data_IF_093029743773
#
_entry.id   IF_093029743773
#
_cell.length_a   1.000
_cell.length_b   1.000
_cell.length_c   1.000
_cell.angle_alpha   90.00
_cell.angle_beta   90.00
_cell.angle_gamma   90.00
#
_symmetry.space_group_name_H-M   'P 1'
#
loop_
_entity.id
_entity.type
_entity.pdbx_description
1 polymer ?
#
# COMPACT_ATOMS: atom_id res chain seq x y z
N UNK A 1 -33.11 48.16 -72.25
CA UNK A 1 -32.05 49.07 -70.99
C UNK A 1 -31.83 47.60 -70.31
N UNK A 2 -31.07 46.76 -70.19
CA UNK A 2 -30.43 45.77 -70.09
C UNK A 2 -29.72 45.77 -68.31
N UNK A 3 -30.18 44.82 -67.63
CA UNK A 3 -29.42 44.78 -66.40
C UNK A 3 -28.96 43.67 -66.30
N UNK A 4 -27.74 43.39 -66.13
CA UNK A 4 -27.26 42.63 -66.34
C UNK A 4 -27.07 41.95 -64.60
N UNK A 5 -27.68 40.46 -64.12
CA UNK A 5 -27.63 39.94 -63.00
C UNK A 5 -25.98 39.20 -63.23
N UNK A 6 -25.79 39.54 -61.90
CA UNK A 6 -24.42 39.24 -61.31
C UNK A 6 -24.59 38.06 -60.18
N UNK A 7 -23.97 36.86 -60.53
CA UNK A 7 -24.30 35.58 -59.66
C UNK A 7 -23.05 35.66 -58.56
N UNK A 8 -23.12 35.21 -57.36
CA UNK A 8 -22.68 35.35 -56.27
C UNK A 8 -21.45 34.19 -56.38
N UNK A 9 -20.41 34.92 -55.71
CA UNK A 9 -18.66 33.40 -55.89
C UNK A 9 -19.04 32.41 -54.74
N UNK A 10 -18.75 31.55 -54.76
CA UNK A 10 -18.85 30.26 -53.98
C UNK A 10 -17.62 30.35 -52.31
N UNK A 11 -18.82 30.35 -51.15
CA UNK A 11 -17.63 30.49 -49.79
C UNK A 11 -16.93 29.68 -50.04
N UNK A 12 -15.37 30.14 -49.68
CA UNK A 12 -14.51 29.34 -49.15
C UNK A 12 -14.71 27.85 -48.09
N UNK A 13 -14.27 26.85 -47.81
CA UNK A 13 -14.56 25.97 -47.05
C UNK A 13 -13.83 25.91 -46.39
N UNK A 14 -14.98 26.01 -44.67
CA UNK A 14 -14.04 25.80 -43.63
C UNK A 14 -13.26 24.47 -43.29
N UNK A 15 -11.90 24.87 -43.45
CA UNK A 15 -10.97 23.54 -42.87
C UNK A 15 -11.21 23.04 -41.62
N UNK A 16 -12.15 21.90 -41.42
CA UNK A 16 -12.02 21.39 -39.93
C UNK A 16 -10.58 21.33 -39.78
N UNK A 17 -11.12 21.30 -37.84
CA UNK A 17 -9.49 21.59 -37.15
C UNK A 17 -9.28 20.23 -37.30
N UNK A 18 -7.43 19.90 -37.86
CA UNK A 18 -6.96 18.86 -37.59
C UNK A 18 -6.63 18.96 -36.17
N UNK A 19 -7.03 17.91 -35.59
CA UNK A 19 -6.80 17.34 -34.17
C UNK A 19 -5.25 16.82 -34.34
N UNK A 20 -4.33 17.45 -33.75
CA UNK A 20 -2.92 16.79 -33.36
C UNK A 20 -3.41 15.74 -32.56
N UNK A 21 -2.72 14.35 -32.95
CA UNK A 21 -2.38 13.42 -31.83
C UNK A 21 -1.97 13.84 -30.45
N UNK A 22 -2.64 13.59 -29.44
CA UNK A 22 -2.26 14.39 -27.98
C UNK A 22 -1.09 13.81 -27.81
N UNK A 23 -0.12 14.62 -27.32
CA UNK A 23 1.08 13.55 -27.36
C UNK A 23 1.37 12.89 -25.86
N UNK A 24 1.78 11.52 -25.75
CA UNK A 24 1.65 10.84 -24.99
C UNK A 24 1.47 10.99 -23.07
N UNK A 25 2.18 12.10 -22.99
CA UNK A 25 2.36 12.84 -21.84
C UNK A 25 0.75 13.67 -21.31
N UNK A 26 -0.08 14.06 -22.57
CA UNK A 26 -1.51 14.96 -22.50
C UNK A 26 -2.29 13.69 -22.02
N UNK A 27 -2.58 12.59 -22.77
CA UNK A 27 -3.17 11.42 -22.36
C UNK A 27 -2.81 10.95 -21.10
N UNK A 28 -1.84 10.59 -20.38
CA UNK A 28 -1.61 10.31 -19.23
C UNK A 28 -1.98 11.41 -18.34
N UNK A 29 -1.69 12.52 -18.17
CA UNK A 29 -2.27 13.75 -17.48
C UNK A 29 -3.66 13.34 -17.63
N UNK A 30 -4.59 13.02 -18.75
CA UNK A 30 -6.19 13.22 -18.58
C UNK A 30 -6.54 12.12 -17.69
N UNK A 31 -5.85 10.90 -18.26
CA UNK A 31 -6.11 9.75 -17.38
C UNK A 31 -6.00 10.09 -16.02
N UNK A 32 -4.77 10.38 -15.49
CA UNK A 32 -4.89 10.90 -14.03
C UNK A 32 -5.67 11.76 -13.46
N UNK A 33 -5.67 12.76 -14.02
CA UNK A 33 -6.86 13.36 -13.68
C UNK A 33 -8.42 12.81 -13.31
N UNK A 34 -8.95 12.27 -14.72
CA UNK A 34 -9.94 11.38 -13.84
C UNK A 34 -10.07 10.37 -13.52
N UNK A 35 -9.17 9.52 -12.68
CA UNK A 35 -8.84 8.79 -12.12
C UNK A 35 -8.98 9.49 -10.35
N UNK A 36 -7.91 10.49 -10.33
CA UNK A 36 -8.50 11.62 -9.19
C UNK A 36 -9.74 12.12 -8.67
N UNK A 37 -10.23 12.38 -10.17
CA UNK A 37 -11.95 12.72 -9.76
C UNK A 37 -12.78 12.01 -8.98
N UNK A 38 -12.93 10.42 -9.84
CA UNK A 38 -13.28 9.45 -9.26
C UNK A 38 -13.13 8.96 -7.95
N UNK A 39 -11.49 8.94 -7.54
CA UNK A 39 -11.59 8.65 -6.21
C UNK A 39 -11.62 9.50 -5.20
N UNK A 40 -11.37 11.11 -5.42
CA UNK A 40 -11.81 12.16 -4.58
C UNK A 40 -13.15 12.09 -4.22
N UNK A 41 -14.39 11.77 -5.68
CA UNK A 41 -15.50 11.54 -5.59
C UNK A 41 -16.23 10.78 -4.40
N UNK A 42 -15.28 9.44 -4.38
CA UNK A 42 -15.83 8.46 -3.97
C UNK A 42 -15.52 7.96 -2.71
N UNK A 43 -14.12 7.93 -2.57
CA UNK A 43 -13.46 8.20 -0.95
C UNK A 43 -14.38 9.55 -0.08
N UNK A 44 -14.34 10.62 -0.52
CA UNK A 44 -14.35 11.84 -0.15
C UNK A 44 -12.93 12.53 0.80
N UNK A 45 -12.16 12.01 0.06
CA UNK A 45 -10.76 12.38 0.44
C UNK A 45 -9.60 13.06 -0.39
N UNK A 46 -9.69 14.45 -0.62
CA UNK A 46 -9.13 15.07 -1.43
C UNK A 46 -7.44 14.56 -1.77
N UNK A 47 -6.98 14.50 -2.62
CA UNK A 47 -5.61 14.27 -3.33
C UNK A 47 -4.70 15.47 -3.23
N UNK A 48 -3.46 15.42 -2.41
CA UNK A 48 -2.01 16.76 -2.44
C UNK A 48 -1.87 16.70 -3.62
N UNK A 49 -1.27 17.91 -4.04
CA UNK A 49 -0.06 17.88 -5.12
C UNK A 49 1.06 18.39 -3.99
N UNK A 50 1.98 18.21 -5.04
CA UNK A 50 3.54 18.39 -5.08
C UNK A 50 4.21 17.91 -3.88
N UNK A 51 3.60 16.93 -4.12
CA UNK A 51 4.53 15.80 -3.34
C UNK A 51 5.94 15.00 -4.15
N UNK A 52 6.76 14.20 -3.19
CA UNK A 52 7.77 13.50 -3.49
C UNK A 52 7.52 12.03 -3.09
N UNK A 53 7.42 10.94 -3.33
CA UNK A 53 7.45 10.10 -3.20
C UNK A 53 8.18 8.93 -3.61
N UNK A 54 9.58 8.62 -2.67
CA UNK A 54 10.11 7.69 -3.42
C UNK A 54 10.18 5.97 -2.52
N UNK A 55 9.72 4.93 -3.67
CA UNK A 55 9.80 3.75 -3.30
C UNK A 55 10.97 3.04 -2.77
N UNK A 56 10.95 2.53 -1.70
CA UNK A 56 12.21 1.70 -1.32
C UNK A 56 12.03 0.40 -1.42
N UNK A 57 12.69 -0.47 -1.39
CA UNK A 57 13.02 -1.62 -1.89
C UNK A 57 13.79 -2.61 -1.05
N UNK A 58 13.33 -3.44 -0.24
CA UNK A 58 13.96 -4.45 0.44
C UNK A 58 14.32 -3.58 2.13
N UNK A 59 14.83 -4.49 3.27
CA UNK A 59 15.13 -3.42 4.80
C UNK A 59 16.55 -2.87 4.25
N UNK A 60 17.68 -3.23 3.42
CA UNK A 60 18.49 -2.31 3.31
C UNK A 60 18.74 -0.96 3.32
N UNK A 61 17.41 -0.70 2.03
CA UNK A 61 17.16 0.96 1.87
C UNK A 61 16.17 1.13 2.67
N UNK A 62 15.00 0.39 3.20
CA UNK A 62 14.25 1.03 3.92
C UNK A 62 14.51 1.16 5.44
N UNK A 63 14.98 0.60 6.30
CA UNK A 63 15.59 0.64 7.49
C UNK A 63 16.71 1.50 7.53
N UNK A 64 17.56 1.63 6.51
CA UNK A 64 18.60 2.84 6.29
C UNK A 64 17.78 4.34 6.39
N UNK A 65 16.67 4.67 5.20
CA UNK A 65 15.97 5.50 5.24
C UNK A 65 15.14 6.29 6.65
N UNK A 66 14.60 4.94 7.50
CA UNK A 66 13.83 5.19 8.25
C UNK A 66 14.74 5.61 9.47
N UNK A 67 15.94 5.11 9.80
CA UNK A 67 17.02 5.25 11.16
C UNK A 67 17.17 6.57 10.90
N UNK A 68 17.75 7.22 9.28
CA UNK A 68 18.53 8.40 9.11
C UNK A 68 17.75 9.14 9.27
N UNK A 69 16.26 9.21 9.01
CA UNK A 69 15.38 9.95 9.27
C UNK A 69 15.34 10.43 10.73
N UNK A 70 14.92 8.88 11.72
CA UNK A 70 14.24 9.19 13.30
C UNK A 70 15.96 10.06 13.74
N UNK A 71 17.47 9.82 13.63
CA UNK A 71 18.47 10.12 13.48
C UNK A 71 18.77 11.85 13.90
N UNK A 72 17.98 12.03 12.46
CA UNK A 72 17.67 13.60 12.05
C UNK A 72 17.07 14.42 12.59
N UNK A 73 15.82 13.49 13.73
CA UNK A 73 14.36 13.94 14.07
C UNK A 73 14.52 15.32 15.13
N UNK A 74 14.35 16.38 15.31
CA UNK A 74 14.81 17.88 15.72
C UNK A 74 13.46 18.52 16.65
N UNK A 75 12.15 17.61 16.20
CA UNK A 75 11.30 17.72 16.78
C UNK A 75 10.18 17.03 17.32
N UNK A 76 9.73 16.23 16.09
CA UNK A 76 8.63 15.27 16.69
C UNK A 76 9.37 13.86 16.27
N UNK A 77 9.30 12.55 16.57
CA UNK A 77 8.87 11.14 16.01
C UNK A 77 7.49 10.52 16.22
N UNK A 78 6.83 10.09 15.32
CA UNK A 78 5.57 9.54 15.37
C UNK A 78 6.03 7.96 14.83
N UNK A 79 5.78 7.08 15.52
CA UNK A 79 5.98 5.86 14.66
C UNK A 79 4.81 4.36 15.52
N UNK A 80 3.89 3.94 14.67
CA UNK A 80 3.02 3.32 14.30
C UNK A 80 3.69 2.03 13.64
N UNK A 81 3.40 0.67 14.67
CA UNK A 81 3.58 -0.33 13.71
C UNK A 81 2.81 -2.02 14.33
N UNK A 82 2.68 -2.74 13.19
CA UNK A 82 1.79 -4.10 13.81
C UNK A 82 2.55 -4.94 14.15
N UNK A 83 3.96 -5.18 13.55
CA UNK A 83 5.31 -6.16 14.27
C UNK A 83 6.24 -4.87 14.45
N UNK A 84 6.77 -5.61 15.59
CA UNK A 84 7.78 -5.00 16.65
C UNK A 84 8.33 -6.23 17.35
N UNK A 85 9.13 -6.79 16.57
CA UNK A 85 9.67 -8.20 17.30
C UNK A 85 11.54 -7.97 17.65
N UNK A 86 11.61 -9.07 18.66
CA UNK A 86 13.26 -9.38 18.60
C UNK A 86 14.19 -8.94 17.75
N UNK A 87 15.67 -8.75 18.27
CA UNK A 87 16.33 -8.83 16.95
C UNK A 87 17.25 -7.34 17.11
N UNK A 88 18.41 -7.13 16.13
CA UNK A 88 19.09 -6.25 16.47
C UNK A 88 18.72 -5.18 15.72
N UNK A 89 17.83 -5.35 14.76
CA UNK A 89 17.10 -4.26 14.25
C UNK A 89 16.50 -3.87 15.03
N UNK A 90 15.55 -4.20 15.96
CA UNK A 90 14.45 -3.89 17.14
C UNK A 90 15.58 -2.89 17.78
N UNK A 91 16.59 -3.75 18.27
CA UNK A 91 17.44 -2.99 19.24
C UNK A 91 18.02 -1.25 18.28
N UNK A 92 18.40 -1.48 17.40
CA UNK A 92 18.52 -0.18 16.68
C UNK A 92 17.17 0.55 17.01
N UNK A 93 16.07 0.45 16.75
CA UNK A 93 15.06 1.34 16.12
C UNK A 93 14.93 2.00 17.87
N UNK A 94 14.45 1.21 18.60
CA UNK A 94 14.75 1.54 19.98
C UNK A 94 15.76 2.46 21.00
N UNK A 95 17.10 2.09 20.39
CA UNK A 95 18.48 3.09 21.07
C UNK A 95 17.97 4.50 19.81
N UNK A 96 17.69 4.49 18.54
CA UNK A 96 17.40 5.68 17.89
C UNK A 96 16.15 6.28 18.00
N UNK A 97 15.33 5.95 19.07
CA UNK A 97 14.15 6.50 19.46
C UNK A 97 14.28 6.68 20.58
N UNK A 98 15.01 6.28 21.85
CA UNK A 98 15.44 6.36 23.16
C UNK A 98 16.64 8.07 23.23
N UNK A 99 17.27 7.82 21.87
CA UNK A 99 18.32 8.92 22.09
C UNK A 99 17.56 9.89 21.28
N UNK A 100 16.56 9.84 20.78
CA UNK A 100 16.10 11.30 20.01
C UNK A 100 14.86 12.03 21.66
N UNK A 101 14.51 11.02 22.37
CA UNK A 101 13.78 11.47 23.61
C UNK A 101 14.36 11.98 24.36
N UNK A 102 15.75 11.07 24.72
CA UNK A 102 16.98 11.64 25.62
C UNK A 102 17.12 13.17 25.33
N UNK A 103 17.48 13.41 24.07
CA UNK A 103 17.78 14.96 23.41
C UNK A 103 16.50 15.92 23.14
N UNK A 104 15.10 15.34 23.82
CA UNK A 104 14.03 16.49 24.19
C UNK A 104 13.52 16.58 22.42
N UNK A 105 13.18 15.57 21.79
CA UNK A 105 12.43 15.30 20.70
C UNK A 105 11.14 14.91 21.00
N UNK A 106 10.25 14.50 21.27
CA UNK A 106 8.51 13.81 21.19
C UNK A 106 8.78 12.54 20.52
N UNK A 107 8.45 11.34 21.52
CA UNK A 107 8.70 10.32 20.60
C UNK A 107 7.51 9.73 20.94
N UNK A 108 6.49 9.24 20.17
CA UNK A 108 5.37 8.21 19.99
C UNK A 108 5.52 7.04 19.89
N UNK A 109 5.32 6.52 20.20
CA UNK A 109 5.62 4.70 19.70
C UNK A 109 4.14 3.47 20.13
N UNK A 110 3.62 3.59 19.20
CA UNK A 110 1.66 2.88 19.09
C UNK A 110 2.29 1.26 18.60
N UNK A 111 1.75 0.46 19.35
CA UNK A 111 2.52 -0.89 19.27
C UNK A 111 1.01 -1.30 19.08
N UNK A 112 0.50 -2.54 17.93
CA UNK A 112 -0.25 -3.61 18.19
C UNK A 112 -0.01 -4.73 19.35
N UNK A 113 -1.32 -4.74 20.05
CA UNK A 113 -1.57 -5.43 20.94
C UNK A 113 -1.07 -6.84 20.73
N UNK A 114 -1.20 -7.48 19.56
CA UNK A 114 -1.14 -8.65 18.91
C UNK A 114 -0.02 -8.86 18.02
N UNK A 115 0.51 -8.24 17.61
CA UNK A 115 0.95 -8.19 16.18
C UNK A 115 2.87 -7.62 16.62
N UNK A 116 2.91 -6.95 17.99
CA UNK A 116 4.12 -6.61 18.41
C UNK A 116 4.36 -7.48 20.13
N UNK A 117 3.55 -8.43 20.50
CA UNK A 117 3.92 -9.21 21.59
C UNK A 117 5.08 -9.95 21.70
N UNK A 118 5.97 -10.13 20.85
CA UNK A 118 7.16 -10.57 21.21
C UNK A 118 8.19 -9.37 20.55
N UNK A 119 8.35 -7.87 21.57
CA UNK A 119 8.95 -7.35 21.57
C UNK A 119 9.79 -7.48 23.24
N UNK A 120 10.74 -7.32 23.02
CA UNK A 120 11.46 -7.18 24.15
C UNK A 120 11.51 -6.69 25.37
N UNK A 121 11.06 -7.03 26.69
CA UNK A 121 10.83 -6.16 27.74
C UNK A 121 11.80 -4.84 27.85
N UNK A 122 13.19 -5.30 28.14
CA UNK A 122 13.84 -3.99 28.42
C UNK A 122 13.96 -2.94 27.18
N UNK A 123 13.63 -3.60 26.02
CA UNK A 123 13.82 -2.55 24.90
C UNK A 123 12.58 -1.60 25.24
N UNK A 124 11.20 -2.04 25.71
CA UNK A 124 10.15 -1.09 26.27
C UNK A 124 10.96 -0.12 27.61
N UNK A 125 11.16 -0.81 28.68
CA UNK A 125 11.78 -0.30 29.61
C UNK A 125 12.94 1.08 29.68
N UNK A 126 14.00 0.25 28.52
CA UNK A 126 14.53 1.40 28.20
C UNK A 126 13.94 2.79 27.47
N UNK A 127 12.86 2.22 26.43
CA UNK A 127 12.41 3.80 25.86
C UNK A 127 11.75 4.44 26.89
N UNK A 128 10.77 3.61 27.99
CA UNK A 128 10.17 4.80 28.69
C UNK A 128 11.12 5.31 29.46
N UNK A 129 11.72 4.72 29.76
CA UNK A 129 12.95 5.29 30.67
C UNK A 129 13.78 6.87 29.80
N UNK A 130 13.75 6.71 29.17
CA UNK A 130 14.31 7.42 27.89
C UNK A 130 13.10 8.52 27.61
N UNK A 131 12.14 8.96 28.11
CA UNK A 131 11.11 9.28 27.80
C UNK A 131 9.94 9.21 26.75
N UNK A 132 10.43 8.40 25.70
CA UNK A 132 9.36 7.51 24.83
C UNK A 132 8.10 7.47 25.11
N UNK A 133 6.55 8.04 24.85
CA UNK A 133 5.47 7.97 24.99
C UNK A 133 4.87 6.45 24.52
N UNK A 134 4.91 5.18 24.83
CA UNK A 134 5.32 4.23 24.36
C UNK A 134 2.93 3.07 24.75
N UNK A 135 2.43 3.81 23.50
CA UNK A 135 1.16 3.23 23.26
C UNK A 135 0.75 1.71 23.12
N UNK A 136 -0.17 0.93 23.50
CA UNK A 136 -0.92 -0.20 23.09
C UNK A 136 -2.24 -0.24 22.35
N UNK A 137 -2.13 -0.24 20.90
CA UNK A 137 -3.55 -0.69 20.29
C UNK A 137 -3.98 -2.21 20.45
N UNK A 138 -5.10 -2.21 21.45
CA UNK A 138 -6.26 -3.06 21.65
C UNK A 138 -5.62 -4.38 21.83
N UNK A 139 -4.97 -4.10 22.81
CA UNK A 139 -3.96 -5.39 24.03
C UNK A 139 -4.72 -5.95 24.54
N UNK A 140 -4.46 -7.09 23.89
CA UNK A 140 -5.73 -8.21 24.56
C UNK A 140 -6.29 -8.66 25.64
N UNK A 141 -5.63 -8.36 26.71
CA UNK A 141 -5.82 -8.54 28.26
C UNK A 141 -7.09 -7.24 29.06
N UNK A 142 -7.24 -6.01 27.99
CA UNK A 142 -7.85 -4.81 28.29
C UNK A 142 -8.87 -4.59 27.28
N UNK A 143 -9.61 -5.63 26.43
CA UNK A 143 -10.42 -5.09 25.37
C UNK A 143 -11.25 -6.75 25.14
N UNK A 144 -12.33 -6.47 24.96
CA UNK A 144 -13.43 -7.60 24.26
C UNK A 144 -12.61 -8.47 23.31
N UNK A 145 -13.65 -9.10 23.11
CA UNK A 145 -13.20 -9.99 22.36
C UNK A 145 -13.52 -9.60 20.65
N UNK A 146 -14.53 -9.50 20.88
CA UNK A 146 -14.90 -8.68 19.54
C UNK A 146 -14.33 -7.52 18.95
N UNK A 147 -13.61 -6.53 19.78
CA UNK A 147 -12.59 -5.62 19.60
C UNK A 147 -11.21 -6.35 19.18
N UNK A 148 -10.96 -7.56 19.57
CA UNK A 148 -9.45 -8.35 19.42
C UNK A 148 -9.67 -8.59 18.15
N UNK A 149 -10.41 -8.80 17.55
CA UNK A 149 -10.33 -9.22 15.62
C UNK A 149 -9.83 -7.95 15.00
N UNK A 150 -9.76 -6.75 15.28
CA UNK A 150 -9.61 -5.68 14.18
C UNK A 150 -8.37 -5.16 15.03
N UNK A 151 -7.46 -5.19 14.22
CA UNK A 151 -6.49 -5.02 14.26
C UNK A 151 -5.68 -3.68 14.09
N UNK A 152 -4.47 -3.49 14.11
CA UNK A 152 -3.86 -1.70 13.77
C UNK A 152 -2.64 -2.47 12.25
N UNK A 153 -2.82 -2.29 11.67
CA UNK A 153 -1.99 -3.14 10.22
C UNK A 153 -0.95 -2.53 9.81
N UNK A 154 -1.83 -0.87 9.73
CA UNK A 154 -0.55 0.34 9.74
C UNK A 154 0.65 -0.03 9.88
N UNK A 155 1.35 0.59 8.89
CA UNK A 155 3.15 0.97 9.34
C UNK A 155 2.93 2.02 8.65
N UNK A 156 3.35 2.88 9.59
CA UNK A 156 3.71 4.36 9.84
C UNK A 156 5.08 5.12 10.79
N UNK A 157 5.76 6.01 10.06
CA UNK A 157 6.75 6.36 10.63
C UNK A 157 6.73 8.15 10.26
N UNK A 158 6.49 9.32 11.03
CA UNK A 158 6.34 10.93 10.50
C UNK A 158 7.51 11.16 11.62
N UNK A 159 8.33 11.88 10.83
CA UNK A 159 9.48 12.74 11.40
C UNK A 159 9.36 14.39 11.19
N UNK A 160 9.26 15.09 12.46
CA UNK A 160 8.91 16.69 12.10
C UNK A 160 8.13 16.84 12.02
N UNK A 161 7.08 16.32 11.47
CA UNK A 161 6.11 16.22 10.32
C UNK A 161 5.98 16.37 9.07
N UNK A 162 7.49 16.31 8.36
CA UNK A 162 8.13 16.90 6.98
C UNK A 162 8.07 15.44 6.48
N UNK A 163 8.21 14.15 6.83
CA UNK A 163 9.10 13.23 6.05
C UNK A 163 8.09 11.86 6.55
N UNK A 164 7.41 11.75 5.81
CA UNK A 164 6.48 10.13 6.24
C UNK A 164 7.08 8.90 5.93
N UNK A 165 7.29 7.58 6.06
CA UNK A 165 7.19 6.42 5.96
C UNK A 165 5.83 5.56 5.53
N UNK A 166 6.03 5.14 4.68
CA UNK A 166 4.82 4.02 4.93
C UNK A 166 4.77 2.57 3.61
N UNK A 167 4.36 1.63 4.07
CA UNK A 167 4.52 0.24 3.73
C UNK A 167 4.05 -1.41 3.73
N UNK A 168 4.68 -2.17 3.92
CA UNK A 168 4.82 -3.59 3.99
C UNK A 168 5.52 -4.06 5.57
N UNK A 169 6.67 -3.48 5.54
CA UNK A 169 7.56 -3.90 6.76
C UNK A 169 7.18 -3.69 8.04
N UNK A 170 7.94 -4.48 8.94
CA UNK A 170 7.25 -4.86 10.66
C UNK A 170 8.72 -4.46 10.81
N UNK A 171 8.91 -4.10 12.13
CA UNK A 171 10.53 -4.26 12.77
C UNK A 171 10.78 -5.44 13.26
N UNK A 172 11.17 -5.97 12.35
CA UNK A 172 11.92 -7.91 12.67
C UNK A 172 12.82 -8.32 11.94
N UNK A 173 13.79 -9.10 12.02
CA UNK A 173 14.89 -9.42 11.09
C UNK A 173 14.53 -10.31 10.01
N UNK A 174 13.16 -10.84 9.83
CA UNK A 174 12.72 -11.04 8.50
C UNK A 174 12.80 -9.98 7.12
N UNK A 175 12.60 -8.51 7.82
CA UNK A 175 12.79 -7.94 6.76
C UNK A 175 13.84 -7.40 6.68
N UNK A 176 15.16 -7.32 7.37
CA UNK A 176 16.29 -7.06 6.95
C UNK A 176 17.04 -8.03 5.89
N UNK A 177 17.97 -7.02 5.31
CA UNK A 177 18.65 -7.89 3.98
C UNK A 177 18.16 -7.34 2.46
N UNK A 178 18.25 -7.61 1.67
CA UNK A 178 17.93 -7.29 0.37
C UNK A 178 16.96 -8.73 -0.56
N UNK A 179 16.51 -9.11 0.18
CA UNK A 179 15.71 -10.41 -0.28
C UNK A 179 16.80 -11.45 -1.02
N UNK A 180 18.15 -11.61 -0.55
CA UNK A 180 18.98 -12.46 -1.34
C UNK A 180 18.53 -13.95 -0.95
N UNK A 181 18.04 -14.29 -0.04
CA UNK A 181 17.93 -15.20 0.82
C UNK A 181 16.62 -16.07 1.59
N UNK A 182 15.68 -17.07 1.61
CA UNK A 182 14.87 -17.34 2.18
C UNK A 182 14.25 -16.83 3.68
N UNK A 183 15.15 -16.01 4.21
CA UNK A 183 15.24 -15.31 5.57
C UNK A 183 14.99 -13.98 5.65
N UNK A 184 15.54 -13.28 4.43
CA UNK A 184 15.38 -12.07 3.96
C UNK A 184 13.78 -11.71 3.27
N UNK A 185 12.86 -11.37 3.92
CA UNK A 185 12.00 -10.75 3.20
C UNK A 185 11.84 -9.83 1.87
N UNK A 186 11.19 -9.83 0.51
CA UNK A 186 11.16 -8.89 -0.36
C UNK A 186 9.97 -8.24 0.26
N UNK A 187 9.93 -7.09 0.29
CA UNK A 187 9.09 -5.84 0.55
C UNK A 187 9.74 -4.57 0.00
N UNK A 188 8.09 -3.53 0.08
CA UNK A 188 8.45 -1.82 -0.49
C UNK A 188 7.87 -1.29 0.78
N UNK A 189 8.24 0.13 0.42
CA UNK A 189 7.82 1.14 1.56
C UNK A 189 7.74 2.23 0.74
N UNK A 190 7.08 3.25 1.17
CA UNK A 190 7.36 4.40 0.21
C UNK A 190 7.82 5.92 1.51
N UNK A 191 9.01 6.39 0.88
CA UNK A 191 9.46 7.75 1.49
C UNK A 191 8.26 8.91 0.85
N UNK A 192 7.96 9.59 1.74
CA UNK A 192 7.19 10.93 1.28
C UNK A 192 7.22 11.86 1.74
N UNK A 193 7.78 13.49 0.82
CA UNK A 193 7.80 14.15 1.58
C UNK A 193 6.59 15.40 0.93
N UNK A 194 6.34 15.98 1.10
CA UNK A 194 5.11 17.57 1.00
C UNK A 194 4.00 17.48 1.60
N UNK A 195 2.51 18.02 1.30
CA UNK A 195 1.65 18.05 1.84
C UNK A 195 0.84 16.53 2.35
N UNK A 196 1.12 15.63 1.23
CA UNK A 196 0.55 14.22 1.64
C UNK A 196 1.17 13.49 2.58
N UNK A 197 2.43 14.01 3.87
CA UNK A 197 2.56 13.66 4.80
C UNK A 197 1.43 13.75 5.88
N UNK A 198 0.81 15.07 5.91
CA UNK A 198 -0.63 15.33 7.14
C UNK A 198 -1.79 14.25 7.08
N UNK A 199 -1.68 13.35 5.47
CA UNK A 199 -2.17 12.16 5.24
C UNK A 199 -1.88 10.82 6.32
N UNK A 200 -0.63 10.67 6.42
CA UNK A 200 0.49 9.89 7.17
C UNK A 200 0.08 10.60 8.68
N UNK A 201 0.13 11.38 9.04
CA UNK A 201 0.32 11.36 10.39
C UNK A 201 -1.02 11.67 10.82
N UNK A 202 -2.15 11.54 9.91
CA UNK A 202 -3.04 11.58 10.26
C UNK A 202 -3.55 10.10 10.65
N UNK A 203 -3.03 9.54 9.61
CA UNK A 203 -3.34 7.95 9.86
C UNK A 203 -2.97 7.29 11.53
N UNK A 204 -1.99 7.88 11.70
CA UNK A 204 -1.13 7.82 13.37
C UNK A 204 -1.94 8.26 13.88
N UNK A 205 -2.43 9.54 13.97
CA UNK A 205 -3.24 10.42 15.12
C UNK A 205 -4.66 9.71 15.22
N UNK A 206 -4.64 9.32 14.55
CA UNK A 206 -6.86 8.79 14.31
C UNK A 206 -6.41 7.26 15.43
N UNK A 207 -5.04 6.15 15.15
CA UNK A 207 -5.19 5.23 16.03
C UNK A 207 -5.05 5.85 17.38
N UNK A 208 -3.37 6.62 17.42
CA UNK A 208 -3.01 7.49 18.86
C UNK A 208 -4.10 8.01 19.47
N UNK A 209 -5.37 8.14 19.14
CA UNK A 209 -6.46 8.83 20.08
C UNK A 209 -7.34 7.71 20.40
N UNK A 210 -7.36 6.71 19.95
CA UNK A 210 -8.64 5.43 20.67
C UNK A 210 -7.67 4.87 21.81
N UNK A 211 -6.05 5.21 22.04
CA UNK A 211 -5.41 4.76 22.87
C UNK A 211 -4.81 5.30 23.99
N UNK A 212 -5.18 6.41 23.75
CA UNK A 212 -4.24 7.92 24.49
C UNK A 212 -5.54 9.06 24.98
N UNK A 213 -5.79 9.82 25.86
CA UNK A 213 -6.80 10.73 26.16
C UNK A 213 -6.57 12.08 25.87
N UNK A 214 -5.21 12.14 25.34
CA UNK A 214 -4.65 13.17 24.87
C UNK A 214 -4.65 13.65 23.76
N UNK A 215 -5.22 14.26 22.80
CA UNK A 215 -4.89 14.27 21.15
C UNK A 215 -3.83 14.67 20.67
N UNK A 216 -3.62 16.41 21.23
CA UNK A 216 -2.65 17.12 20.90
C UNK A 216 -1.95 17.67 22.03
N UNK A 217 -0.30 17.58 22.25
CA UNK A 217 0.20 18.87 22.94
C UNK A 217 0.83 20.17 22.84
N UNK A 218 1.32 20.89 23.27
CA UNK A 218 2.05 21.83 23.07
C UNK A 218 2.81 21.63 21.55
N UNK A 219 3.70 21.08 22.01
CA UNK A 219 4.50 20.55 20.96
C UNK A 219 3.99 19.98 19.20
N UNK A 220 3.29 19.70 19.35
CA UNK A 220 2.00 19.49 18.01
C UNK A 220 2.48 21.01 17.04
N UNK A 221 2.66 20.85 16.02
CA UNK A 221 3.34 22.10 14.79
C UNK A 221 2.50 22.18 14.18
N UNK A 222 1.90 21.04 13.57
CA UNK A 222 0.63 21.89 12.41
C UNK A 222 1.73 22.74 11.24
N UNK A 223 2.42 22.16 10.98
CA UNK A 223 3.64 23.20 9.77
C UNK A 223 2.40 22.74 8.24
N UNK A 224 2.74 24.20 7.63
CA UNK A 224 2.69 24.10 5.75
C UNK A 224 3.87 23.65 5.10
N UNK A 225 3.16 23.00 4.28
CA UNK A 225 4.30 22.36 3.53
C UNK A 225 4.63 22.86 2.04
N UNK A 226 5.78 23.06 1.96
CA UNK A 226 6.79 23.43 0.69
C UNK A 226 5.76 22.23 -0.46
N UNK A 227 5.99 22.77 -1.57
CA UNK A 227 5.71 21.62 -2.79
C UNK A 227 7.52 20.82 -2.47
N UNK A 228 7.45 19.36 -2.27
CA UNK A 228 8.82 18.40 -2.71
C UNK A 228 8.79 17.77 -4.00
N UNK A 229 7.84 17.86 -4.37
CA UNK A 229 7.63 17.24 -5.64
C UNK A 229 6.74 17.20 -6.44
N UNK A 230 6.68 16.58 -7.70
CA UNK A 230 5.39 16.76 -8.76
C UNK A 230 4.27 15.74 -8.37
N UNK A 231 4.10 14.73 -7.70
CA UNK A 231 3.52 13.56 -7.45
C UNK A 231 2.08 13.97 -6.93
N UNK A 232 1.31 13.62 -7.54
CA UNK A 232 -0.77 13.66 -6.55
C UNK A 232 -0.59 12.87 -6.17
N UNK A 233 -0.97 13.13 -4.74
CA UNK A 233 -1.22 11.73 -3.74
C UNK A 233 -2.27 11.64 -3.12
N UNK A 234 -3.28 10.82 -2.87
CA UNK A 234 -4.09 10.99 -1.90
C UNK A 234 -3.78 9.62 -0.47
N UNK A 235 -3.81 10.02 0.17
CA UNK A 235 -3.62 8.82 1.59
C UNK A 235 -5.11 8.76 1.86
N UNK A 236 -5.34 6.88 1.80
CA UNK A 236 -6.08 6.30 1.81
C UNK A 236 -6.16 5.61 3.16
N UNK A 237 -7.42 5.53 4.21
CA UNK A 237 -7.29 4.88 5.44
C UNK A 237 -8.03 4.33 5.42
N UNK A 238 -8.12 2.83 5.48
CA UNK A 238 -9.28 1.72 6.02
C UNK A 238 -9.04 1.95 7.14
N UNK A 239 -10.34 1.20 7.83
CA UNK A 239 -10.71 1.23 9.58
C UNK A 239 -11.69 0.23 9.36
N UNK A 240 -11.55 -0.30 10.63
CA UNK A 240 -12.44 -1.74 11.02
C UNK A 240 -14.25 -1.07 11.29
N UNK A 241 -14.40 0.46 11.30
CA UNK A 241 -15.89 0.66 11.28
C UNK A 241 -16.87 -0.16 10.34
N UNK A 242 -17.92 -0.25 10.96
CA UNK A 242 -18.64 -0.71 10.37
C UNK A 242 -19.45 0.57 9.15
N UNK A 243 -19.46 -0.21 7.87
CA UNK A 243 -19.91 0.96 6.74
C UNK A 243 -18.61 1.28 5.73
N UNK A 244 -17.44 1.30 6.53
CA UNK A 244 -15.84 2.23 6.23
C UNK A 244 -15.51 1.02 5.23
N UNK A 245 -15.87 1.82 3.85
CA UNK A 245 -15.28 0.58 2.43
C UNK A 245 -14.21 1.26 1.76
N UNK A 246 -13.58 2.50 2.38
CA UNK A 246 -12.73 3.20 1.24
C UNK A 246 -11.40 2.51 0.92
N UNK A 247 -10.99 1.70 1.49
CA UNK A 247 -10.09 0.38 0.85
C UNK A 247 -10.61 -0.49 -0.38
N UNK A 248 -11.77 -1.02 -0.01
CA UNK A 248 -12.62 -1.74 -1.33
C UNK A 248 -12.95 -1.22 -2.53
N UNK A 249 -13.12 0.32 -2.40
CA UNK A 249 -13.06 1.42 -3.20
C UNK A 249 -12.16 1.95 -3.74
N UNK A 250 -10.95 1.99 -3.30
CA UNK A 250 -9.68 2.24 -3.66
C UNK A 250 -9.54 1.33 -4.99
N UNK A 251 -9.47 0.18 -4.74
CA UNK A 251 -8.55 -1.28 -5.26
C UNK A 251 -9.86 -1.35 -6.50
N UNK A 252 -11.60 -0.89 -6.41
CA UNK A 252 -12.60 -1.17 -7.16
C UNK A 252 -11.89 -0.16 -8.66
N UNK A 253 -11.80 1.11 -8.02
CA UNK A 253 -11.40 2.25 -8.86
C UNK A 253 -10.55 2.16 -9.83
N UNK A 254 -9.17 1.47 -9.00
CA UNK A 254 -8.15 1.15 -10.00
C UNK A 254 -8.52 0.30 -11.20
N UNK A 255 -8.75 -0.80 -10.83
CA UNK A 255 -9.09 -2.05 -11.37
C UNK A 255 -10.32 -1.52 -12.65
N UNK A 256 -11.39 -1.03 -12.27
CA UNK A 256 -12.51 -0.65 -13.35
C UNK A 256 -11.69 0.30 -14.12
N UNK A 257 -10.77 1.14 -13.55
CA UNK A 257 -10.36 2.35 -14.48
C UNK A 257 -9.28 2.10 -14.91
N UNK A 258 -8.63 0.97 -15.07
CA UNK A 258 -7.52 -0.13 -16.21
C UNK A 258 -7.79 -0.28 -18.02
N UNK A 259 -7.33 0.53 -18.47
CA UNK A 259 -6.94 0.59 -20.06
C UNK A 259 -6.53 -0.69 -20.34
N UNK A 260 -4.71 -0.21 -20.26
CA UNK A 260 -3.59 -1.74 -20.75
C UNK A 260 -3.03 -2.56 -19.93
N UNK A 261 -2.97 -1.99 -18.46
CA UNK A 261 -2.24 -3.03 -17.41
C UNK A 261 -2.84 -2.91 -16.18
N UNK A 262 -2.48 -4.19 -15.45
CA UNK A 262 -2.47 -3.99 -14.00
C UNK A 262 -1.72 -4.98 -13.04
N UNK A 263 -0.78 -4.61 -12.68
CA UNK A 263 -0.05 -5.35 -11.73
C UNK A 263 -0.32 -5.10 -10.48
N UNK A 264 -0.17 -6.24 -9.52
CA UNK A 264 -0.41 -6.84 -8.32
C UNK A 264 0.68 -7.07 -7.44
N UNK A 265 1.09 -7.09 -6.30
CA UNK A 265 1.55 -7.86 -5.47
C UNK A 265 1.41 -7.84 -4.38
N UNK A 266 0.73 -9.38 -3.45
CA UNK A 266 0.79 -8.86 -2.55
C UNK A 266 0.89 -10.33 -1.50
N UNK A 267 0.91 -9.91 -0.06
CA UNK A 267 1.63 -11.07 0.58
C UNK A 267 0.44 -11.95 0.79
N UNK A 268 -0.77 -11.46 1.00
CA UNK A 268 -1.87 -12.15 1.54
C UNK A 268 -2.94 -12.21 0.12
N UNK A 269 -3.24 -13.36 -0.55
CA UNK A 269 -4.37 -12.95 -1.88
C UNK A 269 -5.84 -14.02 -1.06
N UNK A 270 -6.43 -13.45 -0.56
CA UNK A 270 -7.65 -14.33 -0.72
C UNK A 270 -8.72 -13.45 -0.77
N UNK A 271 -9.31 -12.90 -2.32
CA UNK A 271 -10.10 -11.79 -2.50
C UNK A 271 -11.52 -12.35 -2.01
N UNK A 272 -12.40 -11.83 -1.99
CA UNK A 272 -13.88 -12.51 -1.95
C UNK A 272 -14.37 -12.70 -3.40
N UNK A 273 -15.42 -12.99 -3.58
CA UNK A 273 -15.87 -13.69 -4.52
C UNK A 273 -16.08 -12.06 -5.82
N UNK A 274 -16.37 -11.25 -4.90
CA UNK A 274 -16.82 -10.09 -6.16
C UNK A 274 -15.08 -9.29 -6.90
N UNK A 275 -14.32 -9.40 -5.87
CA UNK A 275 -13.31 -9.12 -6.34
C UNK A 275 -12.57 -9.77 -7.37
N UNK A 276 -12.99 -11.68 -7.20
CA UNK A 276 -12.34 -12.51 -8.38
C UNK A 276 -12.98 -12.23 -9.34
N UNK A 277 -14.23 -11.96 -9.68
CA UNK A 277 -14.86 -11.47 -11.04
C UNK A 277 -14.18 -9.89 -11.32
N UNK A 278 -14.18 -8.92 -10.47
CA UNK A 278 -13.59 -7.57 -10.93
C UNK A 278 -12.26 -8.10 -11.41
N UNK A 279 -11.38 -8.68 -10.86
CA UNK A 279 -10.19 -9.13 -11.83
C UNK A 279 -10.59 -9.61 -13.01
N UNK A 280 -11.47 -10.20 -12.73
CA UNK A 280 -11.91 -11.74 -13.96
C UNK A 280 -12.42 -10.74 -15.01
N UNK A 281 -13.11 -9.65 -15.06
CA UNK A 281 -13.74 -8.57 -15.72
C UNK A 281 -13.29 -8.01 -16.53
N UNK A 282 -11.99 -7.41 -15.40
CA UNK A 282 -10.90 -6.34 -16.15
C UNK A 282 -9.92 -7.06 -17.35
N UNK A 283 -9.32 -8.36 -16.86
CA UNK A 283 -8.64 -9.17 -18.06
C UNK A 283 -9.63 -9.52 -19.09
N UNK A 284 -11.01 -10.14 -19.08
CA UNK A 284 -12.05 -10.21 -19.92
C UNK A 284 -11.91 -8.84 -21.17
N UNK A 285 -11.92 -7.73 -20.60
CA UNK A 285 -11.98 -6.17 -21.22
C UNK A 285 -10.66 -5.89 -22.24
N UNK A 286 -10.04 -6.61 -22.06
CA UNK A 286 -8.56 -6.99 -22.94
C UNK A 286 -7.39 -6.23 -22.13
N UNK A 287 -7.79 -5.70 -20.79
CA UNK A 287 -6.10 -5.23 -20.03
C UNK A 287 -5.98 -6.42 -19.34
N UNK A 288 -4.19 -6.41 -19.35
CA UNK A 288 -3.36 -7.23 -18.97
C UNK A 288 -3.26 -7.41 -17.52
N UNK A 289 -3.96 -7.76 -16.92
CA UNK A 289 -3.94 -8.23 -15.38
C UNK A 289 -2.70 -9.30 -14.67
N UNK A 290 -1.49 -9.03 -14.16
CA UNK A 290 -0.43 -9.37 -13.54
C UNK A 290 -0.45 -10.00 -11.83
N UNK A 291 -0.92 -11.07 -11.47
CA UNK A 291 -0.70 -10.70 -9.90
C UNK A 291 0.58 -12.06 -9.63
N UNK A 292 1.18 -10.89 -8.49
CA UNK A 292 2.58 -11.77 -7.97
C UNK A 292 2.21 -11.92 -6.80
N UNK A 293 2.75 -12.86 -6.15
CA UNK A 293 2.22 -13.95 -4.67
C UNK A 293 3.41 -14.47 -4.28
N UNK A 294 3.32 -14.68 -2.91
CA UNK A 294 4.33 -15.49 -2.41
C UNK A 294 4.29 -17.11 -2.98
N UNK A 295 5.41 -17.83 -3.08
CA UNK A 295 6.12 -18.88 -3.37
C UNK A 295 6.22 -20.01 -2.30
N UNK A 296 6.84 -20.99 -2.18
CA UNK A 296 7.36 -21.77 -1.81
C UNK A 296 7.49 -21.46 -0.10
N UNK A 297 7.98 -19.44 0.21
CA UNK A 297 8.63 -19.34 1.41
C UNK A 297 7.30 -18.57 1.70
N UNK A 298 6.25 -18.66 1.38
CA UNK A 298 5.02 -17.64 2.51
C UNK A 298 4.78 -18.47 4.10
N UNK A 299 4.61 -17.59 4.72
CA UNK A 299 4.55 -17.58 6.48
C UNK A 299 3.42 -18.01 7.02
N UNK A 300 2.08 -17.97 5.62
CA UNK A 300 0.86 -18.10 5.96
C UNK A 300 0.34 -18.99 5.13
N UNK A 301 0.51 -20.58 5.34
CA UNK A 301 0.26 -21.56 4.01
C UNK A 301 -1.45 -21.50 4.13
N UNK A 302 -1.96 -21.13 5.14
CA UNK A 302 -3.80 -21.14 5.02
C UNK A 302 -4.15 -19.74 4.20
N UNK A 303 -3.65 -18.61 4.30
CA UNK A 303 -4.31 -17.77 3.29
C UNK A 303 -3.42 -17.87 1.95
N UNK A 304 -1.96 -18.93 1.35
CA UNK A 304 -1.95 -19.58 0.00
C UNK A 304 -3.18 -20.20 -0.41
N UNK A 305 -3.72 -20.80 0.50
CA UNK A 305 -4.50 -21.87 0.26
C UNK A 305 -5.63 -22.00 -0.27
N UNK A 306 -6.06 -20.31 0.92
CA UNK A 306 -7.34 -20.33 0.27
C UNK A 306 -7.50 -19.28 -0.63
N UNK A 307 -6.06 -18.84 -1.19
CA UNK A 307 -5.97 -18.20 -2.58
C UNK A 307 -5.97 -18.59 -3.64
N UNK A 308 -5.51 -19.80 -3.57
CA UNK A 308 -5.08 -20.97 -4.44
C UNK A 308 -6.57 -21.57 -5.45
N UNK A 309 -7.57 -21.18 -4.44
CA UNK A 309 -9.01 -21.99 -4.74
C UNK A 309 -9.40 -21.03 -5.69
N UNK A 310 -9.12 -19.91 -6.23
CA UNK A 310 -9.48 -19.17 -7.16
C UNK A 310 -8.48 -19.05 -8.65
N UNK A 311 -7.10 -19.65 -8.33
CA UNK A 311 -6.40 -19.87 -9.33
C UNK A 311 -7.16 -19.92 -10.88
N UNK A 312 -7.92 -21.21 -10.59
CA UNK A 312 -8.93 -21.91 -11.86
C UNK A 312 -9.26 -20.65 -12.37
N UNK A 313 -10.46 -20.05 -11.84
CA UNK A 313 -11.32 -19.16 -12.44
C UNK A 313 -10.65 -18.06 -12.66
N UNK A 314 -9.60 -17.07 -12.09
CA UNK A 314 -8.72 -16.33 -12.58
C UNK A 314 -7.83 -16.52 -13.89
N UNK A 315 -7.61 -17.94 -13.66
CA UNK A 315 -6.65 -17.51 -15.05
C UNK A 315 -6.99 -17.78 -16.22
N UNK A 316 -8.61 -19.21 -16.02
CA UNK A 316 -9.52 -18.80 -17.18
C UNK A 316 -9.59 -17.35 -17.77
N UNK A 317 -10.07 -16.69 -16.93
CA UNK A 317 -10.59 -15.33 -17.68
C UNK A 317 -8.87 -14.68 -18.37
N UNK A 318 -7.86 -15.38 -18.43
CA UNK A 318 -7.02 -14.41 -18.51
C UNK A 318 -5.69 -13.80 -17.89
N UNK A 319 -5.99 -13.96 -16.45
CA UNK A 319 -5.57 -13.12 -15.34
C UNK A 319 -3.96 -14.49 -15.22
N UNK A 320 -2.82 -13.62 -15.24
CA UNK A 320 -1.52 -13.91 -14.97
C UNK A 320 -1.04 -14.21 -13.67
N UNK A 321 -0.80 -14.85 -12.66
CA UNK A 321 -0.48 -15.75 -11.28
C UNK A 321 0.92 -16.61 -11.19
N UNK A 322 1.49 -15.25 -10.97
CA UNK A 322 2.94 -15.58 -10.74
C UNK A 322 3.44 -15.88 -9.19
N UNK A 323 4.59 -16.65 -8.76
CA UNK A 323 5.09 -17.00 -7.62
C UNK A 323 5.98 -16.62 -7.47
N UNK A 324 6.78 -15.92 -6.13
CA UNK A 324 7.79 -15.30 -5.93
C UNK A 324 8.57 -16.49 -5.24
N UNK A 325 9.75 -16.96 -6.14
CA UNK A 325 10.55 -18.16 -5.63
C UNK A 325 11.83 -17.72 -4.33
N UNK A 326 12.27 -17.05 -4.43
CA UNK A 326 13.65 -16.51 -3.64
C UNK A 326 13.61 -16.37 -2.35
N UNK A 327 12.62 -16.15 -1.80
CA UNK A 327 11.99 -15.77 -0.59
C UNK A 327 10.42 -15.54 -0.01
N UNK A 328 9.91 -14.99 0.75
CA UNK A 328 8.47 -14.45 1.32
C UNK A 328 8.32 -13.21 0.45
N UNK A 329 7.64 -13.12 -0.68
CA UNK A 329 6.69 -11.84 -0.98
C UNK A 329 5.72 -11.03 -0.28
N UNK A 330 6.42 -9.78 0.34
CA UNK A 330 5.60 -9.55 1.54
C UNK A 330 5.34 -8.09 1.15
N UNK A 331 5.31 -7.70 -0.12
CA UNK A 331 5.07 -6.30 -0.76
C UNK A 331 3.48 -6.13 -0.79
N UNK A 332 2.98 -5.14 -1.00
CA UNK A 332 1.66 -4.67 -1.02
C UNK A 332 1.34 -3.16 -2.31
N UNK A 333 1.43 -4.00 -3.58
CA UNK A 333 1.62 -2.59 -4.38
C UNK A 333 0.79 -3.12 -5.04
N UNK A 334 0.00 -2.10 -6.21
CA UNK A 334 -0.72 -2.24 -7.31
C UNK A 334 -0.47 -1.32 -8.55
N UNK A 335 0.01 -1.59 -9.50
CA UNK A 335 0.43 -0.38 -10.57
C UNK A 335 -0.99 -0.45 -11.20
N UNK A 336 -0.78 0.51 -12.15
CA UNK A 336 -1.90 0.63 -13.13
C UNK A 336 -1.49 1.61 -14.45
N UNK A 337 -1.46 1.06 -15.77
CA UNK A 337 -1.20 2.00 -17.32
C UNK A 337 -0.27 2.43 -16.88
N UNK A 338 0.96 2.52 -15.99
CA UNK A 338 2.01 3.19 -15.99
C UNK A 338 1.97 4.65 -15.42
N UNK A 339 0.68 5.15 -14.94
CA UNK A 339 0.37 6.47 -14.26
C UNK A 339 -0.27 6.36 -12.78
N UNK A 340 -0.93 5.40 -12.55
CA UNK A 340 -1.16 5.23 -10.82
C UNK A 340 -0.60 3.88 -10.10
N UNK A 341 0.15 4.37 -8.91
CA UNK A 341 0.59 3.00 -7.98
C UNK A 341 -0.15 2.99 -6.97
N UNK A 342 -0.26 1.87 -6.29
CA UNK A 342 -0.86 1.87 -4.86
C UNK A 342 0.26 0.89 -3.95
N UNK A 343 0.66 1.80 -2.83
CA UNK A 343 1.73 1.42 -1.83
C UNK A 343 1.26 1.88 -0.69
N UNK A 344 1.37 0.76 0.40
CA UNK A 344 0.62 0.66 2.10
C UNK A 344 1.15 -0.73 2.33
N UNK A 345 -0.21 -0.40 3.27
CA UNK A 345 0.06 -1.90 4.51
C UNK A 345 -1.47 -2.80 3.94
N UNK A 346 -2.16 -2.62 3.12
CA UNK A 346 -3.40 -3.16 3.02
C UNK A 346 -3.09 -4.51 2.00
N UNK A 347 -3.45 -6.03 2.31
CA UNK A 347 -3.11 -6.85 1.58
C UNK A 347 -4.31 -7.01 0.46
N UNK A 348 -4.14 -8.01 0.00
CA UNK A 348 -4.99 -8.09 -1.12
C UNK A 348 -6.04 -9.54 -0.30
N UNK A 349 -7.12 -9.41 0.67
CA UNK A 349 -7.49 -10.39 1.21
C UNK A 349 -8.79 -9.68 2.05
N UNK A 350 -10.16 -10.12 2.29
CA UNK A 350 -11.12 -10.06 3.45
C UNK A 350 -10.93 -9.54 4.29
N UNK A 351 -9.89 -9.50 5.15
CA UNK A 351 -9.22 -9.45 6.37
C UNK A 351 -8.89 -7.82 6.04
N UNK A 352 -7.95 -7.78 5.71
CA UNK A 352 -7.46 -6.10 5.13
C UNK A 352 -8.45 -5.22 4.63
N UNK A 353 -9.15 -5.61 3.85
CA UNK A 353 -10.19 -4.69 3.09
C UNK A 353 -11.53 -4.35 3.93
N UNK A 354 -11.78 -5.05 5.02
CA UNK A 354 -12.86 -5.02 5.82
C UNK A 354 -12.33 -5.13 7.13
N UNK A 355 -11.54 -5.30 8.08
CA UNK A 355 -11.61 -5.89 9.23
C UNK A 355 -10.22 -5.06 9.99
N UNK A 356 -8.86 -4.68 9.24
CA UNK A 356 -7.90 -4.19 9.88
C UNK A 356 -7.24 -2.59 9.37
N UNK A 357 -7.20 -1.98 10.46
CA UNK A 357 -6.67 -0.51 10.28
C UNK A 357 -5.63 -0.73 9.24
N UNK A 358 -5.80 0.07 7.56
CA UNK A 358 -4.91 -0.13 7.14
C UNK A 358 -4.27 1.18 6.66
N UNK A 359 -3.72 1.29 5.84
CA UNK A 359 -3.19 2.84 4.99
C UNK A 359 -2.60 2.52 3.55
N UNK A 360 -3.04 3.42 2.56
CA UNK A 360 -2.41 3.04 1.26
C UNK A 360 -2.19 4.57 0.77
N UNK A 361 -1.35 4.65 -0.05
CA UNK A 361 -0.81 5.74 -0.88
C UNK A 361 -1.62 5.52 -2.77
N UNK A 362 -2.49 6.29 -2.93
CA UNK A 362 -2.93 6.40 -4.33
C UNK A 362 -1.92 7.38 -5.05
N UNK A 363 -0.62 7.14 -5.29
CA UNK A 363 0.11 7.98 -6.18
C UNK A 363 0.10 8.05 -7.68
N UNK A 364 -0.29 9.44 -8.23
CA UNK A 364 -0.42 9.72 -9.44
C UNK A 364 0.91 10.05 -10.01
N UNK A 365 1.60 9.19 -10.43
CA UNK A 365 2.77 9.68 -10.91
C UNK A 365 3.81 8.93 -11.52
N UNK A 366 3.71 9.19 -12.83
CA UNK A 366 4.21 8.27 -13.73
C UNK A 366 5.55 7.76 -13.70
N UNK A 367 6.93 8.77 -13.14
CA UNK A 367 7.56 8.32 -12.68
C UNK A 367 8.05 7.45 -11.45
N UNK A 368 7.53 7.36 -10.63
CA UNK A 368 6.90 6.93 -9.45
C UNK A 368 6.46 5.20 -9.85
N UNK A 369 5.04 5.38 -10.74
CA UNK A 369 4.78 4.43 -11.04
C UNK A 369 5.41 2.75 -12.23
N UNK A 370 6.61 3.87 -12.99
CA UNK A 370 7.54 3.29 -13.63
C UNK A 370 8.75 2.42 -12.92
N UNK A 371 9.04 3.14 -11.85
CA UNK A 371 10.50 2.76 -10.34
C UNK A 371 9.71 1.08 -9.90
N UNK A 372 8.45 1.44 -9.96
CA UNK A 372 7.38 0.20 -9.50
C UNK A 372 7.59 -0.90 -10.43
N UNK A 373 7.24 -0.53 -11.18
CA UNK A 373 6.91 -1.09 -12.47
C UNK A 373 8.27 -1.97 -12.66
N UNK A 374 9.33 -1.53 -12.53
CA UNK A 374 10.66 -2.03 -13.09
C UNK A 374 10.99 -2.79 -11.81
N UNK A 375 10.79 -2.85 -10.48
CA UNK A 375 10.92 -3.77 -9.49
C UNK A 375 9.92 -4.84 -9.41
N UNK A 376 8.91 -4.55 -10.01
CA UNK A 376 7.94 -5.68 -10.53
C UNK A 376 8.51 -6.65 -11.68
N UNK A 377 9.11 -6.21 -12.38
CA UNK A 377 9.97 -6.70 -13.40
C UNK A 377 10.95 -7.80 -13.05
N UNK A 378 11.50 -7.02 -11.76
CA UNK A 378 13.12 -7.98 -11.49
C UNK A 378 12.13 -8.96 -10.83
N UNK A 379 11.34 -9.20 -9.89
CA UNK A 379 10.47 -9.88 -8.93
C UNK A 379 10.05 -10.99 -10.04
N UNK A 380 9.29 -10.29 -10.59
CA UNK A 380 8.77 -11.59 -12.18
C UNK A 380 9.61 -12.51 -12.80
N UNK A 381 11.03 -11.94 -12.93
CA UNK A 381 12.02 -12.73 -13.66
C UNK A 381 12.77 -14.11 -12.51
N UNK A 382 12.36 -13.39 -11.28
CA UNK A 382 12.55 -14.86 -10.39
C UNK A 382 11.54 -15.47 -9.97
N UNK A 383 10.68 -15.41 -10.48
CA UNK A 383 9.38 -15.70 -10.15
C UNK A 383 8.38 -17.13 -11.34
N UNK A 384 7.68 -18.15 -10.77
CA UNK A 384 7.12 -19.27 -11.51
C UNK A 384 5.97 -18.58 -11.90
N UNK A 385 5.20 -18.97 -13.63
CA UNK A 385 3.94 -18.29 -13.61
C UNK A 385 3.69 -20.12 -13.11
N UNK A 386 2.13 -19.38 -13.10
CA UNK A 386 0.86 -20.58 -12.57
C UNK A 386 0.59 -21.11 -14.44
N UNK A 387 0.89 -22.60 -14.62
CA UNK A 387 0.56 -22.71 -15.60
C UNK A 387 -1.13 -23.06 -16.17
N UNK A 388 -2.21 -22.61 -16.31
CA UNK A 388 -3.79 -23.02 -16.67
C UNK A 388 -3.78 -24.47 -16.35
N UNK A 389 -3.24 -25.51 -17.47
CA UNK A 389 -3.06 -26.66 -18.16
C UNK A 389 -2.87 -27.45 -16.93
N UNK A 390 -1.46 -27.19 -16.18
CA UNK A 390 -1.00 -27.90 -14.95
C UNK A 390 -1.97 -27.81 -13.68
N UNK A 391 -2.34 -26.24 -13.46
CA UNK A 391 -3.36 -25.97 -11.83
C UNK A 391 -4.81 -27.06 -12.75
N UNK A 392 -5.00 -27.09 -13.77
CA UNK A 392 -6.11 -28.06 -13.53
C UNK A 392 -6.33 -29.47 -13.06
N UNK A 393 -4.80 -29.88 -13.34
CA UNK A 393 -4.41 -31.29 -13.09
C UNK A 393 -4.45 -31.33 -11.68
N UNK A 394 -4.11 -30.44 -10.93
CA UNK A 394 -3.46 -30.37 -9.27
C UNK A 394 -4.01 -31.76 -8.43
N UNK A 395 -2.66 -32.15 -7.80
CA UNK A 395 -3.34 -33.74 -7.22
C UNK A 395 -5.23 -33.13 -6.28
N UNK A 396 -5.97 -34.31 -6.17
CA UNK A 396 -6.95 -34.48 -5.19
C UNK A 396 -6.51 -34.34 -3.91
N UNK A 397 -5.33 -34.43 -3.34
CA UNK A 397 -5.37 -33.85 -2.15
C UNK A 397 -4.88 -32.45 -1.68
N UNK A 398 -4.41 -32.03 -3.38
CA UNK A 398 -4.50 -30.49 -2.98
C UNK A 398 -5.53 -29.85 -3.06
N UNK A 399 -6.38 -30.09 -3.59
CA UNK A 399 -7.91 -29.79 -3.97
C UNK A 399 -8.53 -29.90 -2.58
N UNK A 400 -8.49 -31.28 -2.04
CA UNK A 400 -9.17 -31.75 -0.66
C UNK A 400 -8.35 -30.53 0.51
N UNK A 401 -7.06 -29.70 0.09
CA UNK A 401 -6.36 -28.83 0.97
C UNK A 401 -6.82 -27.52 1.37
N UNK A 402 -7.39 -27.37 -0.39
CA UNK A 402 -8.21 -25.98 -0.76
C UNK A 402 -9.34 -25.74 -0.45
N UNK A 403 -9.93 -26.95 0.34
CA UNK A 403 -11.84 -26.96 0.55
C UNK A 403 -11.59 -27.07 1.85
N UNK A 404 -10.60 -27.59 2.35
CA UNK A 404 -10.56 -27.64 3.83
C UNK A 404 -10.67 -26.31 4.90
N UNK A 405 -9.63 -25.04 3.77
CA UNK A 405 -9.60 -23.98 4.47
C UNK A 405 -10.66 -23.22 3.92
N UNK A 406 -11.74 -23.91 3.33
CA UNK A 406 -12.72 -22.72 2.69
C UNK A 406 -13.68 -22.09 3.82
N UNK A 407 -13.77 -22.87 5.02
CA UNK A 407 -14.69 -21.75 5.88
C UNK A 407 -13.79 -20.81 7.01
N UNK A 408 -12.28 -20.58 6.45
CA UNK A 408 -11.45 -20.65 7.35
C UNK A 408 -11.50 -18.70 6.07
N UNK A 409 -12.20 -18.53 5.28
CA UNK A 409 -11.71 -17.53 4.51
C UNK A 409 -12.26 -16.12 4.75
N UNK A 410 -12.97 -15.82 5.27
CA UNK A 410 -13.99 -15.14 6.18
C UNK A 410 -13.21 -14.69 7.05
N UNK A 411 -11.99 -15.18 7.55
CA UNK A 411 -11.00 -14.69 8.94
C UNK A 411 -9.81 -14.11 8.27
N UNK A 412 -9.77 -14.91 6.98
CA UNK A 412 -8.50 -14.17 6.12
C UNK A 412 -8.71 -12.82 5.39
#
# INVERSE_FOLDING_TARGET
>A
MTTTDAAPSPATGAEAPTTTPADGSDQAQARIHRIRRRLERLIGIAATEGNSVRPLRNGDEIFGAMLDAVSSARHTVDMMTFVYWKGEIARRFAEALAERARNGVRVRLLLDGFGSRLIEQDLLERMSEAGVDVAWFRKPALVSPLKQNHRCHRKVLVVDEQIAFTGGVGIAEEWCGDARNPQEWRDTHAEVRGPAVDGVAAAFAQNWAECHPELFDDRDRFISHEPAGSAVVQVVRGSAAFGWQDMQTLMRVVLESAEERVRLATAYFAPDDYFVELLSATARRGVTVEILLPGPHTDKRVCQLAGQHHYEALTAAGVRIHQYQPTMMHAKIMTMDGVVSLIGSSNFNRRSLDHDEEVMLAVMDPAVTRTLDEHYDEDLRASARIAPQRWRRRSLLQRGRELAVRPLRRFL
#
